data_IF_328283490083
#
_entry.id   IF_328283490083
#
_cell.length_a   1.000
_cell.length_b   1.000
_cell.length_c   1.000
_cell.angle_alpha   90.00
_cell.angle_beta   90.00
_cell.angle_gamma   90.00
#
_symmetry.space_group_name_H-M   'P 1'
#
loop_
_entity.id
_entity.type
_entity.pdbx_description
1 polymer ?
#
# COMPACT_ATOMS: atom_id res chain seq x y z
N UNK A 1 23.88 26.33 28.07
CA UNK A 1 22.95 26.89 27.97
C UNK A 1 22.95 27.99 27.95
N UNK A 2 23.20 29.07 26.69
CA UNK A 2 23.66 30.22 26.82
C UNK A 2 21.88 31.02 27.08
N UNK A 3 21.72 32.20 28.02
CA UNK A 3 20.59 32.78 28.05
C UNK A 3 19.86 32.95 27.11
N UNK A 4 20.06 33.40 25.88
CA UNK A 4 19.43 33.57 24.47
C UNK A 4 19.22 31.61 23.96
N UNK A 5 20.16 30.80 23.77
CA UNK A 5 19.37 29.62 23.79
C UNK A 5 18.34 29.23 25.16
N UNK A 6 18.23 29.65 26.02
CA UNK A 6 16.50 29.15 27.26
C UNK A 6 15.58 29.66 26.74
N UNK A 7 16.06 31.59 26.31
CA UNK A 7 14.61 32.60 25.85
C UNK A 7 14.18 31.43 24.55
N UNK A 8 15.20 30.95 23.46
CA UNK A 8 14.55 30.33 22.10
C UNK A 8 13.98 29.40 22.63
N UNK A 9 14.68 28.59 23.81
CA UNK A 9 13.77 27.08 24.01
C UNK A 9 12.42 27.73 24.29
N UNK A 10 12.14 28.40 25.29
CA UNK A 10 11.16 28.98 25.68
C UNK A 10 10.03 29.43 25.22
N UNK A 11 10.67 30.32 23.85
CA UNK A 11 9.42 31.12 22.92
C UNK A 11 9.12 30.17 21.96
N UNK A 12 9.96 28.93 21.94
CA UNK A 12 9.61 27.77 20.76
C UNK A 12 8.61 26.89 21.10
N UNK A 13 8.60 26.78 22.78
CA UNK A 13 7.78 25.45 23.35
C UNK A 13 6.31 26.24 23.32
N UNK A 14 5.85 27.93 23.61
CA UNK A 14 5.10 28.23 23.23
C UNK A 14 4.31 28.70 22.52
N UNK A 15 5.48 29.14 21.37
CA UNK A 15 4.56 29.12 19.84
C UNK A 15 4.41 28.23 18.97
N UNK A 16 4.94 26.85 19.35
CA UNK A 16 4.50 25.39 19.04
C UNK A 16 3.11 25.12 18.95
N UNK A 17 2.67 24.34 17.76
CA UNK A 17 1.46 23.94 17.47
C UNK A 17 0.45 23.79 18.89
N UNK A 18 -0.69 23.73 19.13
CA UNK A 18 -1.80 22.73 20.08
C UNK A 18 -1.20 21.61 20.29
N UNK A 19 -1.12 20.61 18.99
CA UNK A 19 -0.88 19.21 18.96
C UNK A 19 0.37 18.50 19.22
N UNK A 20 1.83 19.77 19.20
CA UNK A 20 2.47 19.40 19.74
C UNK A 20 2.86 19.94 21.24
N UNK A 21 2.19 20.90 21.77
CA UNK A 21 2.24 21.03 23.33
C UNK A 21 1.39 20.48 23.96
N UNK A 22 0.40 19.82 23.55
CA UNK A 22 -0.34 18.46 23.99
C UNK A 22 0.01 17.44 23.87
N UNK A 23 1.39 17.16 23.48
CA UNK A 23 1.79 15.81 23.03
C UNK A 23 2.00 15.08 24.68
N UNK A 24 1.87 13.87 24.87
CA UNK A 24 1.63 12.89 26.28
C UNK A 24 3.40 13.10 26.73
N UNK A 25 3.75 13.12 27.62
CA UNK A 25 5.05 12.79 28.52
C UNK A 25 5.11 11.46 28.95
N UNK A 26 4.31 11.14 29.49
CA UNK A 26 3.62 9.98 30.28
C UNK A 26 2.88 8.87 29.61
N UNK A 27 3.25 7.30 29.60
CA UNK A 27 2.49 6.20 28.66
C UNK A 27 0.40 6.60 29.17
N UNK A 28 0.80 7.13 30.49
CA UNK A 28 -0.71 6.63 31.24
C UNK A 28 -1.39 8.37 30.50
N UNK A 29 -0.63 9.10 29.74
CA UNK A 29 -1.35 10.12 29.54
C UNK A 29 -1.90 10.40 27.69
N UNK A 30 -1.61 8.73 27.38
CA UNK A 30 -1.81 8.36 26.37
C UNK A 30 -3.41 8.12 26.28
N UNK A 31 -3.96 9.15 24.80
CA UNK A 31 -5.50 8.60 24.87
C UNK A 31 -5.43 7.42 23.42
N UNK A 32 -6.59 6.56 23.70
CA UNK A 32 -6.68 5.61 22.89
C UNK A 32 -5.91 4.60 22.63
N UNK A 33 -5.98 3.66 21.42
CA UNK A 33 -4.51 2.43 21.29
C UNK A 33 -4.65 1.85 22.35
N UNK A 34 -5.94 1.39 22.92
CA UNK A 34 -6.14 0.75 24.36
C UNK A 34 -5.60 -0.91 24.06
N UNK A 35 -5.52 -1.48 22.56
CA UNK A 35 -5.44 -2.48 21.93
C UNK A 35 -3.87 -2.69 22.22
N UNK A 36 -2.95 -1.68 22.11
CA UNK A 36 -1.23 -2.11 22.30
C UNK A 36 -1.01 -1.65 23.84
N UNK A 37 -1.49 -0.69 24.09
CA UNK A 37 -0.96 0.45 25.40
C UNK A 37 -2.30 -0.24 26.79
N UNK A 38 -2.83 -0.59 26.80
CA UNK A 38 -3.18 -1.31 27.84
C UNK A 38 -2.80 -2.10 29.12
N UNK A 39 -2.79 -1.93 30.51
CA UNK A 39 -1.54 -2.12 31.41
C UNK A 39 -1.25 -3.71 31.57
N UNK A 40 -2.15 -4.43 30.58
CA UNK A 40 -1.96 -5.91 30.79
C UNK A 40 -1.27 -6.30 28.98
N UNK A 41 -1.13 -5.65 28.43
CA UNK A 41 -0.40 -5.93 26.72
C UNK A 41 1.50 -5.49 26.58
N UNK A 42 1.84 -6.16 25.71
CA UNK A 42 3.25 -6.78 26.18
C UNK A 42 4.04 -5.00 25.93
N UNK A 43 3.32 -4.18 24.93
CA UNK A 43 4.52 -2.89 24.64
C UNK A 43 4.01 -1.67 26.12
N UNK A 44 2.93 -1.54 26.71
CA UNK A 44 3.05 -1.25 28.11
C UNK A 44 4.01 -1.59 28.72
N UNK A 45 4.22 -2.83 29.36
CA UNK A 45 4.69 -3.86 30.37
C UNK A 45 6.51 -3.99 29.64
N UNK A 46 6.98 -3.73 28.56
CA UNK A 46 8.33 -3.55 28.21
C UNK A 46 8.50 -2.05 28.27
N UNK A 47 7.61 -0.67 28.05
CA UNK A 47 8.32 0.14 28.49
C UNK A 47 8.21 0.58 29.94
N UNK A 48 7.44 0.13 30.93
CA UNK A 48 7.60 0.32 32.46
C UNK A 48 8.67 -0.57 32.53
N UNK A 49 9.32 -1.48 31.76
CA UNK A 49 9.95 -2.80 32.66
C UNK A 49 11.75 -2.38 31.99
N UNK A 50 11.80 -1.02 30.91
CA UNK A 50 13.04 -0.65 30.42
C UNK A 50 13.22 -1.81 29.77
N UNK A 51 12.72 -2.37 29.01
CA UNK A 51 13.38 -3.74 28.13
C UNK A 51 12.60 -3.86 26.68
N UNK A 52 12.97 -2.56 25.86
CA UNK A 52 12.09 -2.03 24.80
C UNK A 52 13.11 -2.70 23.87
N UNK A 53 13.07 -3.60 23.10
CA UNK A 53 13.78 -4.12 21.75
C UNK A 53 13.43 -3.14 20.16
N UNK A 54 14.07 -3.16 18.96
CA UNK A 54 13.31 -2.74 18.16
C UNK A 54 11.41 -2.81 17.63
N UNK A 55 11.33 -2.20 17.72
CA UNK A 55 9.46 -1.86 17.02
C UNK A 55 9.42 -0.90 15.82
N UNK A 56 8.31 -1.34 15.12
CA UNK A 56 7.69 -0.76 14.13
C UNK A 56 6.70 -0.56 14.20
N UNK A 57 6.04 0.89 14.04
CA UNK A 57 4.81 1.57 14.51
C UNK A 57 4.12 1.72 13.34
N UNK A 58 3.13 1.13 13.00
CA UNK A 58 2.58 1.81 11.63
C UNK A 58 0.70 1.71 12.23
N UNK A 59 0.08 2.78 10.58
CA UNK A 59 -0.78 3.08 10.99
C UNK A 59 -1.19 4.52 10.52
N UNK A 60 -2.74 5.16 10.15
CA UNK A 60 -2.57 6.06 9.76
C UNK A 60 -2.24 7.51 10.17
N UNK A 61 -2.25 8.43 9.53
CA UNK A 61 -1.66 10.05 10.38
C UNK A 61 -2.44 10.34 11.78
N UNK A 62 -1.54 11.00 12.70
CA UNK A 62 -2.51 11.48 13.57
C UNK A 62 -2.91 10.63 14.31
N UNK A 63 -2.61 9.36 14.86
CA UNK A 63 -3.30 8.14 15.91
C UNK A 63 -1.77 7.75 16.92
N UNK A 64 -0.75 8.98 16.91
CA UNK A 64 -0.07 8.55 17.87
C UNK A 64 1.60 8.29 17.79
N UNK A 65 2.18 7.95 16.40
CA UNK A 65 2.96 7.21 16.06
C UNK A 65 4.63 7.72 17.08
N UNK A 66 4.66 8.77 16.42
CA UNK A 66 6.12 9.82 17.11
C UNK A 66 5.63 10.43 18.44
N UNK A 67 4.45 10.03 19.37
CA UNK A 67 3.85 10.30 19.98
C UNK A 67 4.36 9.45 21.42
N UNK A 68 3.86 8.28 20.89
CA UNK A 68 4.20 6.78 21.67
C UNK A 68 5.77 6.80 21.46
N UNK A 69 6.21 7.39 20.63
CA UNK A 69 7.90 6.89 20.33
C UNK A 69 8.75 7.96 21.16
N UNK A 70 8.22 9.41 21.93
CA UNK A 70 8.92 10.02 22.13
C UNK A 70 8.31 9.54 24.04
N UNK A 71 7.42 8.91 24.51
CA UNK A 71 7.06 8.88 25.36
C UNK A 71 7.59 7.43 25.87
N UNK A 72 8.20 7.00 24.96
CA UNK A 72 9.41 5.80 25.35
C UNK A 72 10.44 6.10 26.04
N UNK A 73 10.75 7.28 24.92
CA UNK A 73 12.31 7.56 24.82
C UNK A 73 12.42 8.52 26.54
N UNK A 74 11.26 9.17 27.07
CA UNK A 74 11.23 10.21 27.79
C UNK A 74 10.88 8.46 29.25
N UNK A 75 10.44 7.55 29.18
CA UNK A 75 10.31 6.83 30.44
C UNK A 75 11.51 5.61 30.28
N UNK A 76 12.29 5.45 29.79
CA UNK A 76 13.67 4.72 29.48
C UNK A 76 14.74 5.53 29.89
N UNK A 77 15.87 4.99 30.10
CA UNK A 77 17.04 5.15 30.36
C UNK A 77 18.01 5.52 29.10
N UNK A 78 18.17 5.21 28.04
CA UNK A 78 18.34 5.56 26.81
C UNK A 78 18.27 7.23 25.96
N UNK A 79 19.67 6.90 25.34
CA UNK A 79 19.53 8.56 24.65
C UNK A 79 18.98 8.16 23.33
N UNK A 80 18.13 9.38 22.61
CA UNK A 80 16.80 9.57 21.70
C UNK A 80 17.52 10.28 21.29
N UNK A 81 17.51 9.95 19.61
CA UNK A 81 17.37 10.08 18.36
C UNK A 81 16.43 10.18 17.64
N UNK A 82 16.05 11.31 16.88
CA UNK A 82 15.28 11.20 16.23
C UNK A 82 15.98 11.90 14.66
N UNK A 83 15.50 11.16 13.63
CA UNK A 83 15.17 11.30 11.78
C UNK A 83 14.09 11.35 11.12
N UNK A 84 14.48 11.62 10.32
CA UNK A 84 13.15 12.08 9.06
C UNK A 84 13.29 10.94 7.73
N UNK A 85 12.94 10.17 7.39
CA UNK A 85 13.50 9.65 7.00
C UNK A 85 13.42 10.37 5.21
N UNK A 86 12.35 11.29 5.25
CA UNK A 86 12.19 11.74 3.92
C UNK A 86 13.66 12.70 3.68
N UNK A 87 13.93 13.02 4.51
CA UNK A 87 15.34 13.79 4.78
C UNK A 87 16.62 13.64 4.74
N UNK A 88 16.67 12.75 5.75
CA UNK A 88 17.84 12.09 5.93
C UNK A 88 18.52 11.48 5.12
N UNK A 89 19.76 11.76 4.98
CA UNK A 89 20.53 10.84 4.13
C UNK A 89 21.59 10.15 4.72
N UNK A 90 22.78 9.64 4.23
CA UNK A 90 23.72 8.63 4.48
C UNK A 90 24.28 9.79 5.91
N UNK A 91 24.72 10.40 5.47
CA UNK A 91 25.83 11.17 6.49
C UNK A 91 25.28 10.99 7.79
N UNK A 92 23.45 11.33 7.87
CA UNK A 92 23.05 11.55 9.06
C UNK A 92 23.03 9.87 9.72
N UNK A 93 22.81 9.18 9.13
CA UNK A 93 22.71 7.80 10.06
C UNK A 93 24.29 7.64 10.12
N UNK A 94 25.08 7.56 9.61
CA UNK A 94 26.33 7.82 10.01
C UNK A 94 27.02 8.42 11.42
N UNK A 95 26.23 9.42 11.61
CA UNK A 95 26.66 9.86 12.41
C UNK A 95 25.51 10.24 13.85
N UNK A 96 24.12 9.34 13.24
CA UNK A 96 23.85 8.75 14.94
C UNK A 96 24.59 7.15 14.97
N UNK A 97 24.72 6.78 14.40
CA UNK A 97 25.43 5.32 14.72
C UNK A 97 26.82 5.74 15.32
N UNK A 98 27.88 6.61 15.06
CA UNK A 98 28.62 7.27 16.02
C UNK A 98 28.03 7.56 17.08
N UNK A 99 27.18 8.40 17.44
CA UNK A 99 27.23 8.82 18.71
C UNK A 99 26.18 8.18 19.75
N UNK A 100 25.78 6.76 18.85
CA UNK A 100 25.17 5.56 19.31
C UNK A 100 26.66 4.29 20.00
N UNK A 101 27.40 4.48 19.16
CA UNK A 101 28.59 3.87 19.98
C UNK A 101 29.52 4.19 20.60
N UNK A 102 29.51 5.78 20.94
CA UNK A 102 30.05 7.03 22.14
C UNK A 102 29.35 6.57 23.41
N UNK A 103 27.90 6.88 23.14
CA UNK A 103 26.97 6.39 24.77
C UNK A 103 27.20 5.13 24.89
N UNK A 104 27.48 4.44 24.24
CA UNK A 104 27.30 2.82 24.37
C UNK A 104 28.57 2.53 25.25
N UNK A 105 29.48 3.09 24.42
CA UNK A 105 31.34 2.72 24.96
C UNK A 105 31.46 3.72 26.25
N UNK A 106 30.92 4.95 26.57
CA UNK A 106 31.11 5.98 27.40
C UNK A 106 30.30 5.58 28.47
N UNK A 107 29.04 5.30 28.33
CA UNK A 107 28.09 5.28 29.21
C UNK A 107 27.33 4.12 29.76
N UNK A 108 27.32 3.08 28.81
CA UNK A 108 26.68 2.23 28.84
C UNK A 108 25.21 2.05 28.38
N UNK A 109 24.79 3.46 28.06
CA UNK A 109 23.47 3.82 27.54
C UNK A 109 23.33 3.33 25.77
N UNK A 110 22.14 2.67 26.08
CA UNK A 110 21.80 1.99 24.22
C UNK A 110 20.82 3.29 24.01
N UNK A 111 21.28 3.48 22.27
CA UNK A 111 20.71 5.00 21.38
C UNK A 111 18.71 4.08 20.81
N UNK A 112 17.92 4.95 21.18
CA UNK A 112 16.80 4.51 20.62
C UNK A 112 17.07 5.56 19.21
N UNK A 113 17.03 5.31 18.12
CA UNK A 113 16.75 5.66 17.11
C UNK A 113 15.38 5.75 16.61
N UNK A 114 14.55 7.00 16.51
CA UNK A 114 13.24 7.06 15.83
C UNK A 114 13.52 7.37 14.19
N UNK A 115 13.32 6.49 13.47
CA UNK A 115 12.88 6.89 12.20
C UNK A 115 11.08 7.45 11.92
N UNK A 116 10.80 8.73 11.57
CA UNK A 116 9.92 8.74 10.91
C UNK A 116 9.74 8.86 9.55
N UNK A 117 8.63 8.23 8.93
CA UNK A 117 8.66 7.63 7.45
C UNK A 117 9.33 6.73 7.30
N UNK A 118 9.87 5.58 7.44
CA UNK A 118 11.13 4.55 7.91
C UNK A 118 10.97 3.90 6.49
N UNK A 119 9.51 4.08 5.62
CA UNK A 119 9.49 3.63 4.35
C UNK A 119 9.74 4.11 3.27
N UNK A 120 10.02 5.61 3.34
CA UNK A 120 10.94 6.62 2.51
C UNK A 120 12.53 6.15 2.55
N UNK A 121 13.27 5.34 3.19
CA UNK A 121 14.57 5.30 3.31
C UNK A 121 14.29 3.57 2.03
N UNK A 122 15.42 4.36 0.86
CA UNK A 122 15.45 2.96 0.02
C UNK A 122 16.00 1.75 0.84
N UNK A 123 16.16 0.85 0.31
CA UNK A 123 16.73 -1.06 0.62
C UNK A 123 18.80 -0.28 1.18
N UNK A 124 19.10 -0.20 0.71
CA UNK A 124 20.37 0.57 1.21
C UNK A 124 20.58 1.04 2.31
N UNK A 125 19.93 1.95 2.32
CA UNK A 125 19.58 2.36 4.13
C UNK A 125 19.02 1.83 5.19
N UNK A 126 18.02 1.26 4.56
CA UNK A 126 17.15 -0.35 5.73
C UNK A 126 18.39 -1.21 5.98
N UNK A 127 19.08 -1.64 5.15
CA UNK A 127 19.89 -2.50 5.17
C UNK A 127 21.35 -2.36 5.83
N UNK A 128 21.92 -0.81 6.26
CA UNK A 128 22.98 -0.13 6.93
C UNK A 128 22.44 0.26 8.08
N UNK A 129 21.27 -0.10 8.58
CA UNK A 129 21.12 0.17 10.00
C UNK A 129 20.90 -1.36 10.57
N UNK A 130 20.76 -2.66 10.11
CA UNK A 130 20.66 -3.75 10.56
C UNK A 130 21.97 -4.39 11.54
N UNK A 131 23.52 -4.18 11.02
CA UNK A 131 23.93 -4.56 12.02
C UNK A 131 24.59 -3.61 13.49
N UNK A 132 23.58 -3.01 13.78
CA UNK A 132 23.49 -2.26 15.24
C UNK A 132 22.27 -2.95 15.57
N UNK A 133 21.25 -2.83 15.11
CA UNK A 133 20.16 -3.26 15.66
C UNK A 133 20.00 -4.59 16.15
N UNK A 134 21.03 -5.14 15.15
CA UNK A 134 21.53 -6.94 15.80
C UNK A 134 22.29 -7.29 17.12
N UNK A 135 23.33 -6.37 16.77
CA UNK A 135 23.96 -6.08 17.92
C UNK A 135 24.01 -5.35 19.34
N UNK A 136 22.40 -4.71 19.08
CA UNK A 136 22.36 -3.90 20.06
C UNK A 136 22.53 -2.70 20.48
N UNK A 137 23.56 -2.03 19.53
CA UNK A 137 24.04 -0.29 19.44
C UNK A 137 22.83 0.14 19.03
N UNK A 138 21.97 -0.12 18.52
CA UNK A 138 20.63 0.89 18.24
C UNK A 138 19.17 -0.14 18.81
N UNK A 139 18.53 0.48 19.47
CA UNK A 139 17.03 0.08 19.69
C UNK A 139 16.29 0.82 18.29
N UNK A 140 15.98 0.48 17.24
CA UNK A 140 14.74 0.76 16.11
C UNK A 140 13.64 1.31 16.54
N UNK A 141 12.66 2.83 16.55
CA UNK A 141 12.06 2.66 16.43
C UNK A 141 10.92 3.27 14.78
N UNK A 142 10.64 2.37 14.12
CA UNK A 142 10.42 2.33 12.81
C UNK A 142 8.82 3.41 12.80
N UNK A 143 8.02 4.58 12.42
CA UNK A 143 7.28 4.95 11.97
C UNK A 143 6.63 4.95 10.90
N UNK A 144 5.59 4.49 10.07
CA UNK A 144 5.13 4.54 9.05
C UNK A 144 3.90 4.57 8.41
N UNK A 145 2.93 5.43 7.62
CA UNK A 145 1.71 5.09 7.57
C UNK A 145 1.49 4.27 6.98
N UNK A 146 2.29 3.21 5.76
CA UNK A 146 2.40 2.45 5.26
C UNK A 146 2.13 0.94 5.70
N UNK A 147 1.72 0.17 4.95
CA UNK A 147 2.09 -1.40 5.41
C UNK A 147 3.49 -2.19 5.60
N UNK A 148 3.81 -2.45 7.01
CA UNK A 148 5.66 -2.49 7.08
C UNK A 148 5.60 -3.97 6.33
N UNK A 149 4.94 -4.68 5.71
CA UNK A 149 5.81 -6.20 5.15
C UNK A 149 5.54 -6.02 4.13
N UNK A 150 4.94 -4.72 3.00
CA UNK A 150 5.70 -4.57 2.09
C UNK A 150 6.96 -3.50 1.80
N UNK A 151 7.05 -2.38 2.68
CA UNK A 151 7.93 -1.51 2.43
C UNK A 151 8.93 -1.43 3.40
N UNK A 152 8.89 -2.32 4.21
CA UNK A 152 10.38 -2.25 5.57
C UNK A 152 10.58 -3.41 4.85
N UNK A 153 12.08 -3.80 5.09
CA UNK A 153 13.11 -4.82 4.88
C UNK A 153 12.67 -6.14 5.71
N UNK A 154 12.45 -7.13 5.28
CA UNK A 154 12.14 -8.04 5.84
C UNK A 154 13.17 -8.55 6.90
N UNK A 155 14.47 -8.36 6.99
CA UNK A 155 15.56 -8.00 7.74
C UNK A 155 15.27 -7.53 9.17
N UNK A 156 14.91 -6.52 8.66
CA UNK A 156 14.65 -5.45 10.02
C UNK A 156 13.19 -5.91 10.80
N UNK A 157 12.13 -6.38 9.35
CA UNK A 157 10.97 -6.94 10.25
C UNK A 157 10.93 -7.89 11.09
N UNK A 158 12.18 -9.24 11.04
CA UNK A 158 12.16 -10.26 11.74
C UNK A 158 12.67 -9.92 13.43
N UNK A 159 13.41 -8.81 12.91
CA UNK A 159 14.07 -8.60 14.39
C UNK A 159 13.17 -7.00 14.86
N UNK A 160 11.70 -7.10 14.19
CA UNK A 160 11.19 -5.82 15.07
C UNK A 160 9.65 -6.37 15.73
N UNK A 161 9.13 -5.71 16.27
CA UNK A 161 7.86 -6.19 17.21
C UNK A 161 7.12 -5.06 16.33
N UNK A 162 5.98 -5.20 15.78
CA UNK A 162 4.68 -4.85 14.85
C UNK A 162 4.06 -4.46 15.56
N UNK A 163 3.48 -3.12 15.41
CA UNK A 163 2.56 -2.54 16.45
C UNK A 163 1.58 -1.69 15.34
N UNK A 164 0.39 -2.35 15.17
CA UNK A 164 -0.57 -1.88 14.62
C UNK A 164 -1.55 -0.53 15.49
N UNK A 165 -1.55 1.00 14.77
CA UNK A 165 -2.02 1.68 15.63
C UNK A 165 -3.26 2.03 14.70
N UNK A 166 -4.83 2.26 15.25
CA UNK A 166 -5.57 2.43 15.18
C UNK A 166 -6.26 3.89 14.87
N UNK A 167 -7.15 4.27 13.91
CA UNK A 167 -7.97 5.68 14.21
C UNK A 167 -8.09 5.76 15.68
N UNK A 168 -8.23 7.05 16.13
CA UNK A 168 -8.50 7.03 17.33
C UNK A 168 -10.31 7.09 17.18
N UNK A 169 -10.82 6.48 18.34
CA UNK A 169 -12.15 6.79 18.25
C UNK A 169 -12.66 7.88 18.80
N UNK A 170 -14.46 8.04 18.39
CA UNK A 170 -14.82 9.11 18.77
C UNK A 170 -14.86 10.04 20.06
N UNK A 171 -14.53 9.12 21.32
CA UNK A 171 -14.83 9.61 22.60
C UNK A 171 -12.87 10.14 22.75
N UNK A 172 -12.68 9.02 22.10
CA UNK A 172 -11.10 9.86 22.48
C UNK A 172 -10.26 10.94 21.69
N UNK A 173 -11.00 11.04 20.64
CA UNK A 173 -10.93 13.04 19.82
C UNK A 173 -11.61 13.42 20.78
N UNK A 174 -12.76 13.41 21.58
CA UNK A 174 -13.60 14.75 22.09
C UNK A 174 -12.64 14.43 23.67
N UNK A 175 -12.18 13.46 24.02
CA UNK A 175 -11.54 13.40 25.34
C UNK A 175 -10.00 14.64 25.30
N UNK A 176 -9.29 14.46 23.83
CA UNK A 176 -8.27 15.69 23.72
C UNK A 176 -8.76 17.39 23.38
N UNK A 177 -10.10 17.22 22.77
CA UNK A 177 -10.35 18.43 22.75
C UNK A 177 -10.90 18.97 23.98
N UNK A 178 -11.29 18.16 24.96
CA UNK A 178 -11.87 19.03 26.01
C UNK A 178 -10.29 18.89 27.11
N UNK A 179 -9.62 18.38 27.07
CA UNK A 179 -8.23 18.19 27.41
C UNK A 179 -7.54 19.87 26.94
N UNK A 180 -7.66 20.43 25.65
CA UNK A 180 -6.53 21.06 24.71
C UNK A 180 -7.86 22.65 25.32
N UNK A 181 -9.06 22.65 25.67
CA UNK A 181 -9.46 23.66 26.09
C UNK A 181 -9.64 24.00 27.56
N UNK A 182 -8.76 22.76 28.30
CA UNK A 182 -9.52 23.31 30.04
C UNK A 182 -7.46 23.41 30.38
N UNK A 183 -6.82 22.70 29.71
CA UNK A 183 -5.35 22.73 30.59
C UNK A 183 -4.64 23.86 29.83
N UNK A 184 -4.58 24.30 31.21
CA UNK A 184 -3.85 26.09 31.19
C UNK A 184 -2.48 26.41 30.94
N UNK A 185 -1.86 25.24 31.11
CA UNK A 185 -0.04 25.23 31.01
C UNK A 185 0.30 24.98 29.52
N UNK A 186 -0.23 23.72 29.01
CA UNK A 186 0.12 23.46 27.88
C UNK A 186 -0.83 23.39 26.57
N UNK A 187 -2.39 24.26 26.88
CA UNK A 187 -3.61 23.87 26.68
C UNK A 187 -3.91 25.10 25.92
N UNK A 188 -5.22 25.75 25.83
CA UNK A 188 -5.83 26.73 25.56
C UNK A 188 -6.55 27.47 26.72
N UNK A 189 -6.28 26.60 28.01
CA UNK A 189 -7.56 27.01 29.13
C UNK A 189 -7.37 28.57 29.52
N UNK A 190 -6.34 29.17 29.29
CA UNK A 190 -5.84 30.50 29.20
C UNK A 190 -6.55 31.99 28.41
N UNK A 191 -7.00 31.25 27.65
CA UNK A 191 -8.38 31.59 26.68
C UNK A 191 -9.74 31.78 27.50
N UNK A 192 -10.08 30.37 28.37
CA UNK A 192 -11.30 30.62 28.98
C UNK A 192 -12.54 30.40 27.28
N UNK A 193 -12.14 29.35 26.91
CA UNK A 193 -12.82 28.93 25.81
C UNK A 193 -13.65 27.96 26.27
N UNK A 194 -14.93 27.82 25.94
CA UNK A 194 -15.95 27.02 25.94
C UNK A 194 -16.45 26.51 24.91
N UNK A 195 -16.58 25.22 24.43
CA UNK A 195 -17.33 24.52 23.13
C UNK A 195 -18.28 24.03 23.53
N UNK A 196 -19.43 23.84 22.78
CA UNK A 196 -20.71 23.52 22.66
C UNK A 196 -20.39 21.80 22.19
N UNK A 197 -21.55 21.19 23.00
CA UNK A 197 -21.39 19.39 22.60
C UNK A 197 -21.99 19.18 21.33
N UNK A 198 -22.34 20.01 20.42
CA UNK A 198 -22.94 19.48 19.17
C UNK A 198 -21.66 20.09 18.11
N UNK A 199 -20.88 21.24 18.55
CA UNK A 199 -19.75 21.01 18.21
C UNK A 199 -18.57 20.19 18.61
N UNK A 200 -18.82 19.96 19.60
CA UNK A 200 -17.43 19.08 19.83
C UNK A 200 -17.58 17.79 19.13
N UNK A 201 -18.91 17.10 19.30
CA UNK A 201 -19.83 16.06 18.53
C UNK A 201 -18.82 16.04 17.44
N UNK A 202 -19.52 17.44 16.14
CA UNK A 202 -18.99 17.52 15.20
C UNK A 202 -17.22 17.51 14.59
N UNK A 203 -16.29 18.31 15.46
CA UNK A 203 -15.33 17.85 15.24
C UNK A 203 -14.64 16.56 15.31
N UNK A 204 -15.01 15.57 16.90
CA UNK A 204 -14.86 14.44 16.56
C UNK A 204 -15.25 13.38 15.43
N UNK A 205 -15.95 13.60 15.15
CA UNK A 205 -16.48 13.07 14.06
C UNK A 205 -15.77 13.53 12.32
N UNK A 206 -15.66 15.00 12.06
CA UNK A 206 -15.07 14.99 11.05
C UNK A 206 -13.79 14.90 10.99
N UNK A 207 -12.92 14.55 12.33
CA UNK A 207 -11.43 14.53 12.49
C UNK A 207 -10.95 12.94 11.73
N UNK A 208 -11.81 11.97 12.12
CA UNK A 208 -11.76 10.84 11.46
C UNK A 208 -10.53 9.85 11.86
N UNK A 209 -10.78 10.14 13.35
CA UNK A 209 -9.85 9.48 14.14
C UNK A 209 -8.28 10.39 14.02
N UNK A 210 -7.97 11.65 13.51
CA UNK A 210 -6.92 11.83 13.09
C UNK A 210 -7.09 13.46 14.09
N UNK A 211 -5.98 12.92 15.82
CA UNK A 211 -5.83 14.18 16.67
C UNK A 211 -5.51 15.38 16.57
N UNK A 212 -4.56 15.17 15.55
CA UNK A 212 -3.67 16.60 14.84
C UNK A 212 -5.14 17.87 14.16
N UNK A 213 -5.40 17.07 13.28
CA UNK A 213 -6.61 17.51 12.24
C UNK A 213 -7.81 18.52 13.51
N UNK A 214 -7.91 17.72 14.51
CA UNK A 214 -8.84 17.91 15.82
C UNK A 214 -8.37 18.99 16.60
N UNK A 215 -7.53 18.74 16.89
CA UNK A 215 -6.27 19.59 17.60
C UNK A 215 -6.34 21.33 16.68
N UNK A 216 -5.71 20.84 15.83
CA UNK A 216 -5.50 22.49 14.67
C UNK A 216 -7.03 23.32 14.62
N UNK A 217 -7.92 22.33 14.49
CA UNK A 217 -9.76 22.85 14.57
C UNK A 217 -9.55 23.59 15.67
N UNK A 218 -9.63 23.14 16.41
CA UNK A 218 -9.55 23.80 18.15
C UNK A 218 -8.98 25.08 18.15
N UNK A 219 -7.83 25.19 18.16
CA UNK A 219 -6.70 25.76 17.99
C UNK A 219 -6.79 27.14 17.53
N UNK A 220 -7.31 26.72 16.03
CA UNK A 220 -7.59 28.13 15.11
C UNK A 220 -9.31 28.66 15.36
N UNK A 221 -10.16 27.52 15.81
CA UNK A 221 -11.41 28.30 16.51
C UNK A 221 -11.00 29.31 17.76
N UNK A 222 -10.09 28.86 18.37
CA UNK A 222 -10.35 29.45 20.08
C UNK A 222 -9.44 30.92 19.51
N UNK A 223 -8.30 30.73 18.62
CA UNK A 223 -7.97 31.76 18.41
C UNK A 223 -8.32 32.62 17.43
N UNK A 224 -9.27 32.70 16.97
CA UNK A 224 -9.79 33.58 16.29
C UNK A 224 -11.56 34.08 16.24
N UNK A 225 -11.77 33.29 17.07
CA UNK A 225 -13.41 33.73 17.61
C UNK A 225 -13.07 35.08 18.53
N UNK A 226 -14.06 35.74 18.75
CA UNK A 226 -13.86 37.07 19.13
C UNK A 226 -15.15 36.69 20.75
N UNK A 227 -14.47 37.15 21.50
CA UNK A 227 -15.15 36.93 23.35
C UNK A 227 -16.98 37.27 23.30
N UNK A 228 -17.53 36.79 23.46
CA UNK A 228 -18.67 36.84 24.10
C UNK A 228 -18.98 38.20 25.16
N UNK A 229 -20.29 38.45 25.55
CA UNK A 229 -20.23 39.34 26.74
C UNK A 229 -19.86 38.95 27.92
N UNK A 230 -20.21 37.88 27.95
CA UNK A 230 -20.00 36.98 29.36
C UNK A 230 -18.35 37.07 29.46
N UNK A 231 -17.59 37.29 28.26
CA UNK A 231 -15.92 37.33 28.46
C UNK A 231 -15.38 35.89 28.07
N UNK A 232 -16.14 34.81 27.67
CA UNK A 232 -15.62 33.80 27.18
C UNK A 232 -15.80 33.93 25.63
N UNK A 233 -15.04 32.53 25.02
CA UNK A 233 -14.80 31.86 23.63
C UNK A 233 -15.86 30.85 23.45
N UNK A 234 -16.75 31.05 23.06
CA UNK A 234 -17.87 30.36 22.15
C UNK A 234 -17.54 29.50 21.05
N UNK A 235 -17.29 28.45 21.43
CA UNK A 235 -16.58 27.26 20.19
C UNK A 235 -18.54 26.88 19.76
N UNK A 236 -18.99 27.31 18.71
CA UNK A 236 -20.26 26.88 18.29
C UNK A 236 -20.03 25.87 17.22
N UNK A 237 -21.38 25.27 16.77
CA UNK A 237 -21.27 24.64 15.69
C UNK A 237 -21.03 24.80 14.26
N UNK A 238 -21.49 26.45 14.32
CA UNK A 238 -21.10 27.17 12.71
C UNK A 238 -19.46 27.53 13.05
N UNK A 239 -18.98 27.61 14.09
CA UNK A 239 -17.07 28.31 14.41
C UNK A 239 -16.72 26.58 14.28
N UNK A 240 -17.11 25.34 14.27
CA UNK A 240 -16.29 24.15 13.96
C UNK A 240 -16.40 23.80 12.60
N UNK A 241 -17.54 24.14 12.04
CA UNK A 241 -17.77 24.09 10.46
C UNK A 241 -17.24 24.73 9.88
N UNK A 242 -16.52 25.53 9.89
CA UNK A 242 -15.56 26.95 9.62
C UNK A 242 -14.23 26.32 10.08
N UNK A 243 -13.53 25.83 10.94
CA UNK A 243 -12.42 25.55 11.22
C UNK A 243 -11.83 24.14 10.62
N UNK A 244 -12.67 22.95 10.51
CA UNK A 244 -12.40 22.28 10.44
C UNK A 244 -12.39 22.78 8.43
N UNK A 245 -11.26 22.75 8.05
CA UNK A 245 -11.05 22.36 6.55
C UNK A 245 -11.57 20.77 6.02
N UNK A 246 -12.65 20.99 5.38
CA UNK A 246 -13.16 19.83 4.64
C UNK A 246 -11.49 18.99 4.08
N UNK A 247 -10.83 18.32 4.67
CA UNK A 247 -10.02 17.73 3.53
C UNK A 247 -11.12 16.17 3.01
N UNK A 248 -11.22 16.21 2.00
CA UNK A 248 -11.89 15.14 1.22
C UNK A 248 -11.06 13.92 1.69
N UNK A 249 -12.36 12.83 1.93
CA UNK A 249 -11.54 11.77 2.63
C UNK A 249 -10.28 11.03 2.20
N UNK A 250 -9.19 11.51 3.15
CA UNK A 250 -8.16 10.87 2.78
C UNK A 250 -8.09 9.81 2.50
N UNK A 251 -8.31 9.84 1.60
CA UNK A 251 -7.67 8.00 0.97
C UNK A 251 -6.35 7.87 0.99
N UNK A 252 -5.45 7.37 1.51
CA UNK A 252 -4.39 7.44 2.27
C UNK A 252 -3.87 6.56 0.86
N UNK A 253 -3.24 7.63 -0.06
CA UNK A 253 -2.87 6.94 -1.76
C UNK A 253 -1.90 5.62 -1.39
N UNK A 254 -1.01 5.59 -0.17
CA UNK A 254 0.20 4.48 0.06
C UNK A 254 -0.17 3.80 1.53
N UNK A 255 -1.73 3.85 2.11
CA UNK A 255 -2.35 3.05 3.34
C UNK A 255 -2.56 1.87 3.05
N UNK A 256 -3.13 0.97 4.30
CA UNK A 256 -3.48 -0.33 4.11
C UNK A 256 -5.21 0.18 3.35
N UNK A 257 -5.36 0.81 3.59
CA UNK A 257 -7.17 1.39 3.18
C UNK A 257 -6.87 0.93 1.09
N UNK A 258 -5.90 1.80 0.89
CA UNK A 258 -5.54 1.75 -0.68
C UNK A 258 -5.23 0.28 -1.26
N UNK A 259 -4.35 -0.65 -0.87
CA UNK A 259 -4.49 -1.81 -1.22
C UNK A 259 -5.67 -2.81 -0.60
N UNK A 260 -6.78 -2.37 0.03
CA UNK A 260 -7.43 -2.96 0.30
C UNK A 260 -9.12 -2.64 -0.32
N UNK A 261 -9.35 -1.27 -0.94
CA UNK A 261 -10.45 -1.01 -2.12
C UNK A 261 -9.65 -1.22 -3.45
N UNK A 262 -8.21 -1.30 -4.03
CA UNK A 262 -7.89 -1.91 -5.13
C UNK A 262 -7.53 -3.07 -5.51
N UNK A 263 -7.91 -3.82 -3.83
CA UNK A 263 -8.00 -5.13 -3.89
C UNK A 263 -9.51 -5.71 -4.35
N UNK A 264 -10.67 -4.95 -3.62
CA UNK A 264 -11.97 -5.37 -3.56
C UNK A 264 -12.58 -4.70 -4.92
N UNK A 265 -11.97 -3.93 -5.61
CA UNK A 265 -12.11 -3.24 -7.38
C UNK A 265 -11.70 -4.20 -8.21
N UNK A 266 -10.64 -5.15 -7.98
CA UNK A 266 -10.35 -6.04 -8.68
C UNK A 266 -10.99 -7.35 -8.60
N UNK A 267 -11.56 -7.83 -7.41
CA UNK A 267 -11.88 -8.84 -6.78
C UNK A 267 -13.79 -8.76 -7.46
N UNK A 268 -13.78 -7.32 -7.32
CA UNK A 268 -15.42 -7.03 -8.27
C UNK A 268 -15.55 -7.49 -9.57
N UNK A 269 -14.40 -6.73 -10.07
CA UNK A 269 -14.62 -7.30 -11.86
C UNK A 269 -14.21 -8.14 -12.01
N UNK A 270 -13.17 -9.06 -11.43
CA UNK A 270 -13.10 -10.68 -11.68
C UNK A 270 -14.57 -11.44 -11.25
N UNK A 271 -15.24 -10.99 -9.84
CA UNK A 271 -16.19 -11.57 -9.85
C UNK A 271 -17.91 -11.38 -10.30
N UNK A 272 -17.73 -10.52 -11.44
CA UNK A 272 -18.42 -9.82 -12.37
C UNK A 272 -19.72 -9.38 -11.14
N UNK A 273 -19.28 -8.55 -10.74
CA UNK A 273 -20.57 -7.36 -9.77
C UNK A 273 -19.70 -5.90 -10.76
N UNK A 274 -20.65 -5.75 -11.12
CA UNK A 274 -20.31 -4.40 -12.09
C UNK A 274 -20.51 -3.41 -10.86
N UNK A 275 -21.55 -3.19 -10.32
CA UNK A 275 -22.05 -2.49 -9.19
C UNK A 275 -21.05 -2.26 -8.17
N UNK A 276 -20.59 -3.17 -7.47
CA UNK A 276 -19.63 -2.87 -6.16
C UNK A 276 -18.14 -2.28 -7.80
N UNK A 277 -18.16 -2.81 -9.03
CA UNK A 277 -16.55 -2.65 -9.20
C UNK A 277 -16.93 -0.91 -9.62
N UNK A 278 -18.02 -0.28 -9.97
CA UNK A 278 -18.21 0.79 -10.24
C UNK A 278 -18.15 1.66 -9.03
N UNK A 279 -18.82 1.15 -7.89
CA UNK A 279 -18.81 1.98 -6.65
C UNK A 279 -16.96 2.04 -6.23
N UNK A 280 -16.38 1.25 -6.13
CA UNK A 280 -14.90 1.46 -5.45
C UNK A 280 -14.35 2.25 -6.79
N UNK A 281 -14.80 1.61 -7.90
CA UNK A 281 -13.53 3.09 -8.79
C UNK A 281 -14.16 4.52 -8.35
N UNK A 282 -15.41 4.44 -8.26
CA UNK A 282 -16.18 6.14 -7.65
C UNK A 282 -15.42 6.48 -6.25
N UNK A 283 -14.55 5.49 -5.55
CA UNK A 283 -14.32 5.52 -4.26
C UNK A 283 -12.79 6.18 -4.32
N UNK A 284 -11.92 5.41 -5.45
CA UNK A 284 -10.28 5.30 -5.79
C UNK A 284 -10.22 7.60 -6.20
N UNK A 285 -11.52 6.86 -7.40
CA UNK A 285 -11.28 8.50 -8.11
C UNK A 285 -11.52 10.11 -7.43
N UNK A 286 -12.51 9.55 -6.23
CA UNK A 286 -12.43 10.10 -4.79
C UNK A 286 -11.60 10.98 -3.91
N UNK A 287 -10.83 9.70 -4.34
CA UNK A 287 -9.32 9.67 -3.26
C UNK A 287 -8.28 10.35 -3.97
N UNK A 288 -8.72 11.05 -5.42
CA UNK A 288 -7.62 10.83 -6.04
C UNK A 288 -6.56 10.45 -6.49
N UNK A 289 -7.02 8.86 -6.56
CA UNK A 289 -6.31 8.34 -7.17
C UNK A 289 -5.71 8.33 -8.92
N UNK A 290 -4.78 7.80 -9.55
CA UNK A 290 -4.23 8.20 -10.83
C UNK A 290 -5.02 7.22 -11.41
N UNK A 291 -6.03 8.24 -12.80
CA UNK A 291 -6.38 7.23 -13.90
C UNK A 291 -5.73 6.42 -14.61
N UNK A 292 -4.36 6.69 -14.81
CA UNK A 292 -3.25 6.15 -15.27
C UNK A 292 -3.16 4.30 -14.69
N UNK A 293 -3.33 4.47 -12.56
CA UNK A 293 -2.75 3.46 -12.14
C UNK A 293 -4.37 2.78 -12.49
N UNK A 294 -5.35 3.06 -12.00
CA UNK A 294 -6.54 2.86 -12.57
C UNK A 294 -6.96 2.01 -13.74
N UNK A 295 -6.42 2.55 -14.53
CA UNK A 295 -6.30 2.32 -16.20
C UNK A 295 -5.65 0.77 -16.57
N UNK A 296 -4.28 0.73 -15.90
CA UNK A 296 -3.36 -0.70 -15.68
C UNK A 296 -4.31 -1.68 -15.09
N UNK A 297 -5.01 -1.28 -13.95
CA UNK A 297 -5.51 -2.70 -12.95
C UNK A 297 -6.44 -3.44 -14.12
N UNK A 298 -7.43 -1.86 -14.57
CA UNK A 298 -8.33 -3.14 -15.71
C UNK A 298 -7.98 -3.45 -16.80
N UNK A 299 -6.57 -3.11 -17.19
CA UNK A 299 -6.15 -4.15 -17.81
C UNK A 299 -5.44 -5.73 -17.76
N UNK A 300 -5.02 -5.20 -16.65
CA UNK A 300 -4.46 -6.90 -16.04
C UNK A 300 -5.70 -7.36 -15.76
N UNK A 301 -6.70 -6.62 -15.47
CA UNK A 301 -7.80 -7.68 -14.96
C UNK A 301 -8.85 -8.71 -16.47
N UNK A 302 -8.53 -7.31 -17.07
CA UNK A 302 -9.02 -7.98 -18.57
C UNK A 302 -8.28 -9.20 -19.09
N UNK A 303 -6.78 -8.99 -18.73
CA UNK A 303 -5.82 -10.00 -19.59
C UNK A 303 -6.29 -11.11 -19.02
N UNK A 304 -6.17 -11.35 -17.77
CA UNK A 304 -5.98 -12.20 -16.08
C UNK A 304 -7.35 -13.15 -16.00
N UNK A 305 -8.64 -12.08 -15.53
CA UNK A 305 -9.84 -12.84 -15.61
C UNK A 305 -10.94 -13.05 -17.02
N UNK A 306 -10.51 -12.22 -17.87
CA UNK A 306 -11.08 -12.21 -18.86
C UNK A 306 -10.89 -13.43 -19.95
N UNK A 307 -9.27 -12.75 -20.15
CA UNK A 307 -8.77 -13.07 -21.22
C UNK A 307 -9.43 -13.84 -22.49
N UNK A 308 -9.46 -15.15 -22.95
CA UNK A 308 -9.60 -15.45 -24.15
C UNK A 308 -11.24 -15.63 -24.00
N UNK A 309 -12.04 -15.13 -23.12
CA UNK A 309 -12.90 -15.53 -23.24
C UNK A 309 -13.87 -14.43 -23.76
N UNK A 310 -13.11 -13.23 -23.58
CA UNK A 310 -14.03 -12.00 -24.41
C UNK A 310 -12.68 -11.27 -25.14
N UNK A 311 -12.31 -11.47 -26.25
CA UNK A 311 -10.43 -10.90 -27.15
C UNK A 311 -10.81 -9.25 -26.75
N UNK A 312 -11.84 -9.15 -26.86
CA UNK A 312 -12.67 -7.18 -26.95
C UNK A 312 -11.92 -6.96 -25.86
N UNK A 313 -12.24 -7.40 -24.06
CA UNK A 313 -12.13 -6.70 -23.40
C UNK A 313 -11.11 -6.35 -23.24
N UNK A 314 -9.62 -6.19 -23.65
CA UNK A 314 -8.29 -6.41 -23.69
C UNK A 314 -8.24 -4.97 -24.45
N UNK A 315 -8.72 -5.15 -25.87
CA UNK A 315 -9.20 -3.65 -26.43
C UNK A 315 -10.01 -2.54 -25.79
N UNK A 316 -10.83 -2.88 -25.32
CA UNK A 316 -11.95 -2.14 -24.57
C UNK A 316 -10.91 -0.97 -23.72
N UNK A 317 -10.11 -2.34 -22.35
CA UNK A 317 -9.39 -1.55 -21.70
C UNK A 317 -8.26 -1.17 -22.07
N UNK A 318 -7.75 -1.24 -23.04
CA UNK A 318 -6.47 -0.20 -23.84
C UNK A 318 -6.35 0.91 -24.18
N UNK A 319 -8.29 0.76 -25.31
CA UNK A 319 -8.58 2.19 -25.60
C UNK A 319 -9.12 3.27 -24.49
N UNK A 320 -9.66 2.53 -23.34
CA UNK A 320 -9.76 3.48 -22.29
C UNK A 320 -8.76 3.87 -21.66
N UNK A 321 -7.45 3.27 -21.50
CA UNK A 321 -6.12 3.73 -21.04
C UNK A 321 -5.48 5.03 -21.57
N UNK A 322 -5.56 4.91 -23.14
CA UNK A 322 -5.37 5.52 -23.72
C UNK A 322 -5.59 7.04 -23.74
N UNK A 323 -7.25 6.84 -23.93
CA UNK A 323 -8.46 8.11 -23.42
C UNK A 323 -7.86 8.74 -22.59
N UNK A 324 -8.31 8.19 -21.23
CA UNK A 324 -7.79 8.77 -20.02
C UNK A 324 -6.52 9.75 -20.13
N UNK A 325 -5.54 9.04 -20.56
CA UNK A 325 -4.26 10.16 -20.57
C UNK A 325 -4.09 11.56 -21.66
N UNK A 326 -5.24 11.41 -22.58
CA UNK A 326 -5.77 12.39 -23.17
C UNK A 326 -5.94 13.48 -23.06
N UNK A 327 -7.77 13.00 -22.03
CA UNK A 327 -8.46 13.64 -21.91
C UNK A 327 -8.51 14.06 -20.61
N UNK A 328 -8.14 13.84 -19.28
CA UNK A 328 -7.94 13.43 -18.25
C UNK A 328 -9.32 14.35 -17.18
N UNK A 329 -9.31 14.50 -15.87
CA UNK A 329 -10.59 14.44 -15.44
C UNK A 329 -11.11 15.82 -15.55
N UNK A 330 -12.58 16.17 -15.29
CA UNK A 330 -13.20 15.13 -14.67
C UNK A 330 -14.02 13.78 -15.84
N UNK A 331 -13.84 14.21 -17.30
CA UNK A 331 -14.67 13.13 -17.76
C UNK A 331 -13.77 12.16 -17.91
N UNK A 332 -12.51 11.56 -17.57
CA UNK A 332 -11.83 10.41 -17.37
C UNK A 332 -12.97 9.12 -16.95
N UNK A 333 -13.54 9.81 -15.41
CA UNK A 333 -14.19 8.69 -15.11
C UNK A 333 -15.47 8.40 -15.73
N UNK A 334 -15.73 8.74 -16.98
CA UNK A 334 -16.65 7.99 -17.74
C UNK A 334 -16.21 6.95 -18.31
N UNK A 335 -15.15 7.00 -19.28
CA UNK A 335 -13.96 6.55 -19.62
C UNK A 335 -13.58 5.00 -19.13
N UNK A 336 -13.53 5.42 -17.91
CA UNK A 336 -13.01 3.92 -16.88
C UNK A 336 -14.23 3.41 -16.39
N UNK A 337 -15.23 4.13 -16.22
CA UNK A 337 -16.69 3.46 -16.06
C UNK A 337 -17.09 2.80 -16.91
N UNK A 338 -16.98 3.05 -18.08
CA UNK A 338 -17.35 2.37 -19.39
C UNK A 338 -16.48 0.90 -19.70
N UNK A 339 -14.87 1.46 -19.27
CA UNK A 339 -14.05 0.10 -19.62
C UNK A 339 -14.30 -0.71 -18.51
N UNK A 340 -14.77 -0.96 -17.02
CA UNK A 340 -14.78 -0.97 -15.67
C UNK A 340 -16.36 -2.34 -15.87
N UNK A 341 -17.36 -1.57 -16.56
CA UNK A 341 -18.47 -2.04 -16.48
C UNK A 341 -18.95 -3.58 -17.88
N UNK A 342 -17.60 -3.04 -18.84
CA UNK A 342 -17.34 -3.86 -19.85
C UNK A 342 -16.48 -5.20 -19.31
N UNK A 343 -15.60 -5.03 -18.63
CA UNK A 343 -14.44 -6.12 -17.85
C UNK A 343 -15.56 -6.49 -16.81
N UNK A 344 -16.48 -6.04 -16.18
CA UNK A 344 -16.86 -6.93 -14.79
C UNK A 344 -18.12 -7.78 -15.37
N UNK A 345 -18.99 -7.17 -16.80
CA UNK A 345 -20.13 -7.98 -17.20
C UNK A 345 -18.98 -8.70 -17.99
N UNK A 346 -18.39 -8.77 -18.64
CA UNK A 346 -17.60 -10.24 -19.96
C UNK A 346 -17.02 -11.61 -19.26
N UNK A 347 -17.61 -12.57 -19.86
CA UNK A 347 -17.22 -14.09 -19.26
C UNK A 347 -16.00 -14.28 -19.19
N UNK A 348 -15.67 -14.96 -18.19
CA UNK A 348 -14.66 -15.09 -17.17
C UNK A 348 -13.76 -16.06 -17.47
N UNK A 349 -12.37 -16.26 -18.42
CA UNK A 349 -11.53 -17.58 -17.87
C UNK A 349 -9.85 -16.76 -17.53
N UNK A 350 -9.14 -17.78 -16.54
CA UNK A 350 -7.85 -17.31 -16.57
C UNK A 350 -7.33 -18.59 -17.40
N UNK A 351 -7.51 -19.30 -18.35
CA UNK A 351 -6.63 -19.98 -18.90
C UNK A 351 -5.62 -19.73 -19.22
N UNK A 352 -5.58 -18.63 -20.19
CA UNK A 352 -4.23 -17.72 -20.57
C UNK A 352 -2.76 -17.75 -19.68
N UNK A 353 -3.79 -17.16 -18.34
CA UNK A 353 -2.94 -16.81 -17.70
C UNK A 353 -1.69 -17.74 -16.74
N UNK A 354 -3.27 -19.05 -16.52
CA UNK A 354 -2.57 -20.52 -15.90
C UNK A 354 -1.71 -20.54 -16.78
N UNK A 355 -1.91 -20.92 -18.12
CA UNK A 355 -0.80 -20.98 -19.09
C UNK A 355 -0.05 -21.17 -18.80
N UNK A 356 0.77 -19.40 -19.45
CA UNK A 356 1.88 -19.16 -19.07
C UNK A 356 2.60 -19.65 -17.40
N UNK A 357 2.07 -19.48 -16.12
CA UNK A 357 2.18 -19.49 -15.11
C UNK A 357 2.85 -21.13 -14.79
N UNK A 358 1.84 -21.68 -15.81
CA UNK A 358 2.77 -23.70 -15.56
C UNK A 358 3.73 -23.52 -16.63
N UNK A 359 3.62 -23.35 -17.37
CA UNK A 359 4.96 -22.83 -18.52
C UNK A 359 6.31 -22.12 -17.74
N UNK A 360 6.16 -21.15 -17.07
CA UNK A 360 6.97 -20.67 -16.54
C UNK A 360 8.06 -21.50 -14.99
N UNK A 361 6.80 -22.52 -14.52
CA UNK A 361 7.17 -23.26 -13.43
C UNK A 361 7.92 -24.24 -14.33
N UNK A 362 6.94 -24.79 -15.12
CA UNK A 362 8.05 -26.05 -15.75
C UNK A 362 9.38 -25.48 -16.60
N UNK A 363 9.77 -24.63 -16.73
CA UNK A 363 11.41 -23.92 -17.63
C UNK A 363 12.44 -23.50 -16.26
N UNK A 364 11.74 -23.04 -15.06
CA UNK A 364 12.01 -23.35 -13.89
C UNK A 364 12.73 -24.62 -13.29
N UNK A 365 11.91 -26.02 -13.81
CA UNK A 365 12.34 -26.86 -12.72
C UNK A 365 13.45 -27.69 -13.94
N UNK A 366 12.98 -27.72 -15.47
CA UNK A 366 13.65 -28.47 -16.10
C UNK A 366 15.13 -28.20 -16.76
N UNK A 367 15.07 -26.26 -16.31
CA UNK A 367 16.42 -25.57 -17.20
C UNK A 367 16.31 -25.60 -18.48
N UNK A 368 16.81 -25.45 -19.22
CA UNK A 368 17.47 -25.34 -20.80
C UNK A 368 17.28 -26.97 -21.62
N UNK A 369 15.76 -27.35 -22.03
CA UNK A 369 15.36 -28.43 -22.71
C UNK A 369 16.19 -28.16 -24.00
N UNK A 370 16.48 -28.83 -24.87
CA UNK A 370 16.30 -28.67 -25.95
C UNK A 370 15.27 -28.76 -27.03
N UNK A 371 15.61 -27.45 -28.16
CA UNK A 371 14.15 -27.63 -29.29
C UNK A 371 14.50 -28.38 -29.89
N UNK A 372 13.06 -29.07 -30.50
CA UNK A 372 13.71 -30.34 -31.58
C UNK A 372 14.04 -29.78 -32.87
N UNK A 373 15.14 -30.86 -33.44
CA UNK A 373 15.77 -30.81 -33.86
C UNK A 373 15.50 -29.89 -35.58
N UNK A 374 14.18 -30.67 -36.09
CA UNK A 374 12.85 -29.81 -37.40
C UNK A 374 12.79 -28.61 -36.70
N UNK A 375 12.62 -27.81 -35.75
CA UNK A 375 12.28 -26.32 -35.19
C UNK A 375 13.25 -25.76 -34.89
N UNK A 376 14.48 -26.04 -34.89
CA UNK A 376 15.98 -25.11 -34.83
C UNK A 376 15.83 -24.45 -36.20
N UNK A 377 16.68 -22.89 -36.33
CA UNK A 377 17.27 -22.76 -37.35
C UNK A 377 17.60 -22.61 -38.21
N UNK A 378 17.50 -22.82 -39.48
CA UNK A 378 17.82 -23.56 -40.86
C UNK A 378 18.61 -22.54 -41.91
N UNK A 379 18.34 -20.81 -41.37
CA UNK A 379 18.93 -19.79 -42.38
C UNK A 379 20.42 -20.00 -42.57
N UNK A 380 21.14 -20.42 -41.68
CA UNK A 380 22.39 -20.03 -41.40
C UNK A 380 23.18 -21.80 -42.80
N UNK A 381 24.19 -21.09 -43.28
CA UNK A 381 25.04 -21.49 -43.98
C UNK A 381 25.40 -22.95 -43.03
N UNK A 382 25.41 -24.41 -43.58
CA UNK A 382 25.47 -25.68 -42.67
C UNK A 382 24.66 -26.14 -41.36
N UNK A 383 23.24 -25.34 -41.71
CA UNK A 383 22.37 -25.83 -40.76
C UNK A 383 22.16 -26.94 -40.95
N UNK A 384 21.69 -27.44 -42.32
CA UNK A 384 21.35 -28.96 -42.91
C UNK A 384 22.05 -30.20 -42.06
N UNK A 385 23.63 -29.65 -42.47
CA UNK A 385 25.08 -30.80 -41.82
C UNK A 385 24.54 -31.22 -40.26
N UNK A 386 23.80 -29.94 -39.81
CA UNK A 386 23.82 -30.17 -38.06
C UNK A 386 22.80 -31.29 -37.91
N UNK A 387 21.57 -31.26 -38.91
CA UNK A 387 19.83 -31.94 -39.02
C UNK A 387 18.93 -30.48 -38.73
N UNK A 388 19.61 -29.48 -38.66
CA UNK A 388 18.77 -28.49 -37.97
C UNK A 388 17.65 -28.09 -39.36
N UNK A 389 16.57 -27.68 -38.97
CA UNK A 389 15.36 -27.53 -39.63
C UNK A 389 15.23 -29.04 -40.69
N UNK A 390 15.89 -30.11 -40.76
CA UNK A 390 15.57 -31.28 -41.06
C UNK A 390 14.33 -32.23 -40.74
N UNK A 391 12.72 -32.32 -42.19
CA UNK A 391 11.80 -32.62 -41.37
C UNK A 391 11.05 -31.86 -40.66
N UNK A 392 11.01 -30.41 -41.06
CA UNK A 392 10.00 -29.50 -40.59
C UNK A 392 8.49 -29.70 -41.56
N UNK A 393 7.69 -29.81 -40.87
CA UNK A 393 6.29 -30.45 -42.08
C UNK A 393 5.57 -28.81 -41.78
N UNK A 394 5.73 -27.82 -43.25
CA UNK A 394 5.05 -26.58 -43.16
C UNK A 394 3.86 -26.73 -43.03
N UNK A 395 3.07 -26.40 -42.04
CA UNK A 395 1.84 -26.54 -41.63
C UNK A 395 0.83 -26.04 -42.94
N UNK A 396 1.22 -24.69 -43.74
CA UNK A 396 0.18 -24.15 -44.97
C UNK A 396 0.01 -25.36 -46.02
N UNK A 397 0.91 -25.93 -46.17
CA UNK A 397 1.22 -27.29 -47.35
C UNK A 397 0.04 -28.83 -47.01
N UNK A 398 -0.91 -28.42 -45.83
CA UNK A 398 -1.52 -29.52 -45.37
C UNK A 398 -2.96 -28.96 -45.33
N UNK A 399 -3.92 -30.04 -45.72
CA UNK A 399 -5.34 -29.54 -45.43
C UNK A 399 -5.74 -28.92 -43.86
N UNK A 400 -6.32 -28.06 -43.58
CA UNK A 400 -6.82 -27.35 -42.65
C UNK A 400 -5.63 -26.33 -41.97
N UNK A 401 -4.61 -26.37 -42.80
CA UNK A 401 -3.43 -25.56 -42.07
C UNK A 401 -2.84 -26.27 -41.03
N UNK A 402 -2.87 -27.86 -41.00
CA UNK A 402 -2.60 -28.05 -39.91
C UNK A 402 -1.80 -29.18 -40.05
N UNK A 403 -0.70 -29.65 -39.08
CA UNK A 403 0.02 -30.43 -39.44
C UNK A 403 0.20 -31.11 -38.07
N UNK A 404 0.12 -32.77 -37.64
CA UNK A 404 0.65 -33.19 -36.40
C UNK A 404 1.70 -33.63 -36.34
N UNK A 405 2.66 -32.52 -35.43
CA UNK A 405 4.44 -32.74 -35.57
C UNK A 405 4.78 -32.64 -34.02
N UNK A 406 5.86 -32.98 -33.10
CA UNK A 406 6.37 -32.51 -31.77
C UNK A 406 6.72 -31.17 -31.97
N UNK A 407 6.36 -29.85 -31.44
CA UNK A 407 6.44 -28.98 -30.96
C UNK A 407 7.20 -28.05 -29.39
N UNK A 408 6.88 -29.24 -28.84
CA UNK A 408 7.34 -29.18 -27.74
C UNK A 408 8.93 -29.95 -27.17
N UNK A 409 9.70 -29.55 -26.55
CA UNK A 409 10.79 -30.78 -26.08
C UNK A 409 10.18 -31.87 -26.56
N UNK A 410 11.18 -33.03 -26.56
CA UNK A 410 10.36 -34.39 -26.27
C UNK A 410 10.16 -34.71 -24.75
N UNK A 411 11.09 -34.07 -24.06
CA UNK A 411 10.88 -34.63 -22.61
C UNK A 411 9.40 -33.87 -21.74
N UNK A 412 8.79 -32.56 -22.78
CA UNK A 412 7.00 -32.48 -22.07
C UNK A 412 6.43 -32.93 -23.64
N UNK A 413 6.61 -34.07 -24.55
CA UNK A 413 5.62 -34.67 -25.00
C UNK A 413 3.68 -34.89 -24.64
N UNK A 414 2.84 -34.45 -25.22
CA UNK A 414 2.00 -34.49 -24.68
C UNK A 414 1.74 -33.64 -23.35
N UNK A 415 2.84 -32.72 -22.92
CA UNK A 415 1.67 -31.88 -22.11
C UNK A 415 1.37 -30.79 -22.82
N UNK A 416 0.30 -30.32 -22.10
CA UNK A 416 -0.86 -29.28 -22.32
C UNK A 416 -0.70 -28.17 -21.35
N UNK A 417 -0.28 -26.93 -21.78
CA UNK A 417 -0.39 -25.69 -20.98
C UNK A 417 -1.78 -24.66 -21.13
N UNK A 418 -2.07 -25.06 -22.68
CA UNK A 418 -3.35 -24.17 -22.56
C UNK A 418 -4.57 -25.06 -22.53
N UNK A 419 -5.16 -24.59 -21.52
CA UNK A 419 -7.06 -25.51 -21.41
C UNK A 419 -7.84 -24.44 -21.54
N UNK A 420 -8.23 -24.53 -22.65
CA UNK A 420 -10.17 -23.33 -22.64
C UNK A 420 -10.45 -23.65 -21.92
N UNK A 421 -11.30 -22.73 -21.34
CA UNK A 421 -12.77 -22.93 -20.70
C UNK A 421 -13.66 -23.52 -21.70
N UNK A 422 -15.47 -23.19 -20.55
CA UNK A 422 -16.47 -23.30 -21.45
C UNK A 422 -17.03 -22.24 -21.68
N UNK A 423 -16.39 -20.88 -21.28
CA UNK A 423 -16.81 -19.86 -21.45
C UNK A 423 -16.93 -18.67 -22.90
N UNK A 424 -17.46 -17.86 -22.73
CA UNK A 424 -17.51 -17.05 -24.20
C UNK A 424 -16.63 -17.79 -25.02
N UNK A 425 -15.51 -17.11 -25.76
CA UNK A 425 -15.35 -17.28 -27.14
C UNK A 425 -14.45 -18.18 -27.31
N UNK A 426 -14.13 -18.61 -26.31
CA UNK A 426 -13.15 -20.03 -25.64
C UNK A 426 -13.54 -21.19 -26.17
N UNK A 427 -14.88 -21.04 -26.03
CA UNK A 427 -16.03 -21.99 -26.56
C UNK A 427 -15.60 -22.71 -27.94
N UNK A 428 -15.69 -21.64 -28.83
CA UNK A 428 -15.27 -21.49 -30.40
C UNK A 428 -14.04 -21.87 -30.85
N UNK A 429 -12.65 -21.63 -29.91
CA UNK A 429 -11.39 -21.82 -29.79
C UNK A 429 -11.14 -23.45 -29.12
N UNK A 430 -11.91 -23.97 -28.54
CA UNK A 430 -11.97 -25.61 -27.96
C UNK A 430 -12.43 -26.35 -29.17
N UNK A 431 -13.74 -25.88 -30.27
CA UNK A 431 -14.60 -26.42 -30.98
C UNK A 431 -13.23 -26.32 -32.03
N UNK A 432 -12.89 -25.64 -32.25
CA UNK A 432 -11.85 -25.21 -33.87
C UNK A 432 -10.77 -26.29 -33.47
N UNK A 433 -10.06 -25.93 -31.98
CA UNK A 433 -9.10 -26.79 -31.65
C UNK A 433 -9.23 -28.38 -32.04
N UNK A 434 -9.99 -29.21 -31.50
CA UNK A 434 -11.18 -30.00 -31.93
C UNK A 434 -11.16 -30.55 -33.32
N UNK A 435 -11.68 -29.71 -34.25
CA UNK A 435 -11.62 -29.29 -35.69
C UNK A 435 -10.28 -29.81 -36.84
N UNK A 436 -9.65 -29.12 -36.10
CA UNK A 436 -8.12 -29.25 -36.50
C UNK A 436 -7.21 -30.92 -36.32
N UNK A 437 -7.64 -31.11 -35.21
CA UNK A 437 -7.09 -32.45 -34.68
C UNK A 437 -8.24 -33.74 -35.37
N UNK A 438 -9.46 -33.50 -35.66
CA UNK A 438 -10.56 -34.67 -36.30
C UNK A 438 -9.52 -34.97 -37.98
N UNK A 439 -9.90 -36.33 -37.59
CA UNK A 439 -9.24 -37.38 -38.87
C UNK A 439 -10.35 -36.91 -39.98
N UNK A 440 -10.31 -36.38 -41.70
CA UNK A 440 -11.65 -36.41 -41.95
C UNK A 440 -12.00 -37.99 -42.61
N UNK A 441 -13.33 -37.93 -42.15
CA UNK A 441 -13.51 -39.81 -42.19
C UNK A 441 -14.17 -39.83 -43.64
N UNK A 442 -13.96 -39.01 -44.97
CA UNK A 442 -14.00 -38.83 -46.02
C UNK A 442 -12.54 -39.32 -46.89
N UNK A 443 -11.85 -40.87 -46.82
CA UNK A 443 -11.40 -41.58 -47.80
C UNK A 443 -11.92 -42.92 -48.31
N UNK A 444 -12.34 -43.46 -47.22
CA UNK A 444 -12.96 -45.14 -47.71
C UNK A 444 -14.18 -45.47 -48.57
N UNK A 445 -14.67 -44.40 -49.12
CA UNK A 445 -15.63 -44.75 -50.52
C UNK A 445 -15.33 -44.79 -51.90
N UNK A 446 -13.93 -45.31 -51.66
CA UNK A 446 -14.01 -44.92 -53.45
C UNK A 446 -12.92 -45.47 -53.53
N UNK A 447 -12.72 -47.19 -53.21
CA UNK A 447 -11.88 -48.08 -54.50
C UNK A 447 -12.90 -49.74 -53.95
N UNK A 448 -13.91 -49.80 -54.31
CA UNK A 448 -14.57 -50.83 -54.96
C UNK A 448 -15.74 -50.26 -56.07
N UNK A 449 -14.41 -50.23 -57.08
CA UNK A 449 -15.74 -50.36 -58.55
C UNK A 449 -14.61 -50.96 -59.56
#
# INVERSE_FOLDING_TARGET
MDLFEYMRENNKEKESPLAARLRPTTIDEIVGQKHILAKDKLLYRAIKADKISSIILYGPPGTGKTTIAKVIANTTSACFTQINATVAGKKDMEEVVAKAKDNFGMYGKKTILFVDEIHRFNKGQQDYLLPFVEDGTLVLIGATTENPYFEVNGALISRSAIFELRPLEKEDIKELILRAVTDKDRGLGGYEAVIEEDALEFLADLSGGDARNALNAIELGVMTTERSEDGKIHITLAVAEECIQKRGMRYDKDGDNHYDTVSAFIKSMRGSDPDAAVYYLAKMLYAGESVTFIARRIMICASEDVGNADPNALCVAVAAAQAVERIGMPEAQIILSHAVTYVACAPKSNAACNAIFEAMNVVKQTGNLKVPTHLQDAHYKGAAKLGHGVGYMYAHDYDKHYVEQQYLPYELSGREFYRPSGNGYEVKIKEHMKWLKSKDEETQQGKDE
#
